data_IF_336728477224
#
_entry.id   IF_336728477224
#
_cell.length_a   1.000
_cell.length_b   1.000
_cell.length_c   1.000
_cell.angle_alpha   90.00
_cell.angle_beta   90.00
_cell.angle_gamma   90.00
#
_symmetry.space_group_name_H-M   'P 1'
#
loop_
_entity.id
_entity.type
_entity.pdbx_description
1 polymer ?
#
# COMPACT_ATOMS: atom_id res chain seq x y z
N UNK A 1 5.93 26.41 20.92
CA UNK A 1 4.83 25.55 20.43
C UNK A 1 3.50 25.93 20.66
N UNK A 2 2.60 26.92 19.79
CA UNK A 2 1.62 27.25 20.44
C UNK A 2 0.34 26.29 20.17
N UNK A 3 -0.19 26.73 20.85
CA UNK A 3 -1.78 25.75 21.42
C UNK A 3 -2.53 25.00 19.97
N UNK A 4 -2.62 26.22 19.05
CA UNK A 4 -2.97 25.68 17.70
C UNK A 4 -2.25 25.04 16.99
N UNK A 5 -0.91 24.83 17.16
CA UNK A 5 -0.18 23.63 16.44
C UNK A 5 -0.59 22.33 16.94
N UNK A 6 -0.94 22.31 18.24
CA UNK A 6 -0.99 20.83 19.07
C UNK A 6 -2.80 20.44 18.36
N UNK A 7 -3.68 21.98 18.80
CA UNK A 7 -4.74 21.41 18.07
C UNK A 7 -4.71 20.72 16.87
N UNK A 8 -4.03 21.57 15.55
CA UNK A 8 -3.79 20.75 13.99
C UNK A 8 -3.51 19.48 13.97
N UNK A 9 -1.78 19.38 14.70
CA UNK A 9 -1.57 18.15 14.72
C UNK A 9 -2.40 16.75 15.43
N UNK A 10 -3.32 16.85 16.36
CA UNK A 10 -4.21 15.89 16.87
C UNK A 10 -5.37 15.92 15.95
N UNK A 11 -5.85 16.84 14.90
CA UNK A 11 -7.19 16.36 14.10
C UNK A 11 -6.17 15.81 12.94
N UNK A 12 -5.17 15.77 12.79
CA UNK A 12 -4.66 15.28 11.77
C UNK A 12 -4.32 13.83 11.34
N UNK A 13 -3.73 13.73 13.36
CA UNK A 13 -3.61 12.41 14.06
C UNK A 13 -4.87 11.58 13.87
N UNK A 14 -6.31 12.29 14.35
CA UNK A 14 -7.12 11.41 14.53
C UNK A 14 -7.90 11.18 13.04
N UNK A 15 -7.44 11.86 11.93
CA UNK A 15 -7.93 11.81 10.70
C UNK A 15 -7.09 10.38 10.21
N UNK A 16 -6.22 10.79 10.40
CA UNK A 16 -5.04 9.08 9.95
C UNK A 16 -5.07 8.03 11.10
N UNK A 17 -5.71 8.05 12.08
CA UNK A 17 -5.92 6.76 12.94
C UNK A 17 -8.14 6.26 12.33
N UNK A 18 -8.31 7.15 11.91
CA UNK A 18 -9.64 6.87 11.39
C UNK A 18 -9.73 5.84 10.03
N UNK A 19 -8.61 6.00 9.30
CA UNK A 19 -8.27 5.49 8.08
C UNK A 19 -7.20 4.25 8.60
N UNK A 20 -7.90 3.49 8.84
CA UNK A 20 -7.06 1.77 8.38
C UNK A 20 -6.63 1.47 7.19
N UNK A 21 -5.05 1.85 6.92
CA UNK A 21 -4.65 2.42 5.64
C UNK A 21 -4.50 0.67 4.81
N UNK A 22 -4.44 1.29 3.72
CA UNK A 22 -4.19 0.28 2.91
C UNK A 22 -3.99 -1.53 3.01
N UNK A 23 -2.58 -1.02 3.98
CA UNK A 23 -1.83 -1.88 3.77
C UNK A 23 -1.98 -2.81 5.08
N UNK A 24 -3.13 -2.42 5.95
CA UNK A 24 -3.15 -2.74 7.31
C UNK A 24 -4.82 -3.79 6.88
N UNK A 25 -5.41 -2.98 6.10
CA UNK A 25 -6.63 -3.91 5.26
C UNK A 25 -6.26 -5.23 4.64
N UNK A 26 -5.47 -4.46 4.05
CA UNK A 26 -4.95 -5.92 2.74
C UNK A 26 -4.49 -6.95 4.34
N UNK A 27 -3.43 -6.69 5.12
CA UNK A 27 -2.82 -7.60 6.08
C UNK A 27 -4.38 -8.34 6.74
N UNK A 28 -5.25 -7.43 7.52
CA UNK A 28 -6.59 -7.78 7.91
C UNK A 28 -7.21 -9.08 6.63
N UNK A 29 -7.51 -8.34 5.84
CA UNK A 29 -8.37 -9.42 4.59
C UNK A 29 -7.32 -10.91 4.79
N UNK A 30 -5.75 -10.76 4.09
CA UNK A 30 -5.28 -11.80 4.08
C UNK A 30 -5.35 -12.77 5.27
N UNK A 31 -5.39 -12.23 6.77
CA UNK A 31 -5.43 -12.65 7.63
C UNK A 31 -6.76 -13.68 7.47
N UNK A 32 -7.65 -12.99 7.90
CA UNK A 32 -8.93 -13.58 7.77
C UNK A 32 -9.53 -14.55 6.98
N UNK A 33 -9.28 -13.92 5.69
CA UNK A 33 -9.40 -15.14 4.21
C UNK A 33 -8.54 -16.44 4.23
N UNK A 34 -6.79 -16.53 4.21
CA UNK A 34 -6.55 -17.07 4.27
C UNK A 34 -5.63 -17.82 5.70
N UNK A 35 -5.63 -17.31 6.97
CA UNK A 35 -5.38 -18.06 7.79
C UNK A 35 -4.02 -17.22 8.92
N UNK A 36 -3.89 -17.27 9.41
CA UNK A 36 -2.89 -16.75 10.30
C UNK A 36 -1.52 -16.57 9.82
N UNK A 37 -1.09 -17.90 9.09
CA UNK A 37 0.08 -18.02 8.86
C UNK A 37 0.67 -16.99 6.98
N UNK A 38 -1.13 -17.26 6.50
CA UNK A 38 -0.79 -15.88 5.04
C UNK A 38 -0.52 -14.47 5.85
N UNK A 39 -1.80 -14.26 6.52
CA UNK A 39 -1.13 -13.28 7.44
C UNK A 39 0.37 -12.61 7.98
N UNK A 40 0.70 -13.37 8.63
CA UNK A 40 2.35 -13.31 9.00
C UNK A 40 2.91 -13.35 7.50
N UNK A 41 3.19 -13.86 6.94
CA UNK A 41 4.28 -13.73 6.04
C UNK A 41 3.17 -12.73 4.50
N UNK A 42 2.54 -12.27 4.85
CA UNK A 42 1.88 -10.73 4.18
C UNK A 42 2.46 -9.49 5.18
N UNK A 43 2.46 -9.61 6.37
CA UNK A 43 3.02 -8.61 7.11
C UNK A 43 4.52 -8.30 7.15
N UNK A 44 4.93 -9.44 7.09
CA UNK A 44 6.88 -9.79 6.74
C UNK A 44 6.99 -8.91 5.14
N UNK A 45 6.69 -9.54 4.51
CA UNK A 45 6.49 -8.70 3.20
C UNK A 45 5.88 -7.35 3.10
N UNK A 46 5.43 -7.01 3.77
CA UNK A 46 4.79 -5.36 3.53
C UNK A 46 6.00 -4.40 4.69
N UNK A 47 6.49 -5.62 5.48
CA UNK A 47 7.65 -4.81 6.45
C UNK A 47 9.42 -4.29 5.71
N UNK A 48 9.25 -5.85 4.52
CA UNK A 48 10.79 -6.10 4.06
C UNK A 48 10.84 -4.61 3.15
N UNK A 49 8.82 -4.46 2.14
CA UNK A 49 9.41 -3.47 1.73
C UNK A 49 9.20 -2.01 1.95
N UNK A 50 8.83 -1.75 3.11
CA UNK A 50 9.07 -0.91 3.96
C UNK A 50 10.60 -0.58 4.15
N UNK A 51 11.21 -1.70 4.51
CA UNK A 51 12.35 -1.35 4.59
C UNK A 51 13.12 -0.69 3.33
N UNK A 52 13.26 -1.65 2.66
CA UNK A 52 13.90 -1.50 1.34
C UNK A 52 13.40 -0.25 0.95
N UNK A 53 12.45 0.02 0.92
CA UNK A 53 11.88 1.81 0.75
C UNK A 53 13.03 2.70 1.17
N UNK A 54 12.92 2.14 2.55
CA UNK A 54 13.20 3.24 3.34
C UNK A 54 14.91 3.96 3.33
N UNK A 55 15.45 2.32 2.90
CA UNK A 55 17.25 2.38 2.78
C UNK A 55 17.25 2.78 0.73
N UNK A 56 16.63 2.29 0.14
CA UNK A 56 16.69 3.33 -1.49
C UNK A 56 16.69 4.79 -1.10
N UNK A 57 15.82 5.26 0.33
CA UNK A 57 15.77 6.88 -0.01
C UNK A 57 17.06 7.63 0.91
N UNK A 58 17.31 6.62 1.77
CA UNK A 58 18.72 6.99 2.83
C UNK A 58 19.67 7.12 1.62
N UNK A 59 20.32 5.91 0.38
CA UNK A 59 21.12 5.79 -0.07
C UNK A 59 21.52 6.63 -1.33
N UNK A 60 20.17 7.44 -1.82
CA UNK A 60 20.75 8.41 -3.08
C UNK A 60 19.34 8.91 -3.42
N UNK A 61 17.93 8.79 -3.13
CA UNK A 61 16.58 9.70 -3.52
C UNK A 61 16.99 11.26 -3.18
N UNK A 62 17.64 11.53 -2.17
CA UNK A 62 18.09 13.04 -2.17
C UNK A 62 19.00 13.14 -3.09
N UNK A 63 19.91 12.77 -3.49
CA UNK A 63 20.43 12.95 -5.15
C UNK A 63 20.22 12.66 -6.08
N UNK A 64 19.01 12.10 -6.16
CA UNK A 64 18.12 12.60 -7.59
C UNK A 64 17.48 13.45 -7.28
N UNK A 65 17.17 14.15 -6.51
CA UNK A 65 16.32 15.52 -5.87
C UNK A 65 17.19 17.08 -6.44
N UNK A 66 18.64 16.47 -5.84
CA UNK A 66 19.40 17.84 -5.87
C UNK A 66 19.63 17.61 -7.40
N UNK A 67 19.93 16.89 -8.20
CA UNK A 67 20.02 16.87 -9.65
C UNK A 67 18.90 17.06 -10.65
N UNK A 68 17.62 16.70 -9.97
CA UNK A 68 16.61 17.34 -11.06
C UNK A 68 15.24 17.71 -10.10
N UNK A 69 15.35 18.81 -9.83
CA UNK A 69 14.48 19.89 -8.67
C UNK A 69 12.90 20.05 -9.04
N UNK A 70 12.83 19.66 -10.71
CA UNK A 70 11.35 19.92 -10.99
C UNK A 70 10.67 18.37 -10.92
N UNK A 71 11.32 17.56 -10.85
CA UNK A 71 11.08 16.23 -10.50
C UNK A 71 10.24 15.97 -9.42
N UNK A 72 10.88 16.26 -8.24
CA UNK A 72 9.87 16.89 -6.73
C UNK A 72 9.06 17.14 -6.63
N UNK A 73 8.92 18.65 -7.53
CA UNK A 73 7.52 19.07 -7.70
C UNK A 73 6.31 18.31 -8.42
N UNK A 74 7.01 17.44 -8.83
CA UNK A 74 6.13 16.69 -10.46
C UNK A 74 5.79 15.54 -9.31
N UNK A 75 6.65 14.63 -8.78
CA UNK A 75 6.08 13.96 -7.62
C UNK A 75 5.21 13.86 -6.91
N UNK A 76 5.57 15.62 -6.29
CA UNK A 76 4.60 15.83 -5.25
C UNK A 76 3.05 16.10 -6.21
N UNK A 77 3.12 17.00 -6.86
CA UNK A 77 1.75 17.00 -7.65
C UNK A 77 1.33 15.85 -8.09
N UNK A 78 1.56 14.58 -8.79
CA UNK A 78 1.44 13.72 -9.42
C UNK A 78 1.09 12.83 -8.26
N UNK A 79 1.39 12.51 -7.02
CA UNK A 79 1.46 11.84 -5.63
C UNK A 79 -0.23 12.56 -5.19
N UNK A 80 -0.17 13.74 -5.16
CA UNK A 80 -1.53 14.74 -4.87
C UNK A 80 -2.98 13.93 -5.37
N UNK A 81 -2.33 14.28 -7.09
CA UNK A 81 -4.13 13.97 -7.59
C UNK A 81 -3.86 12.16 -7.56
N UNK A 82 -2.72 11.85 -7.41
CA UNK A 82 -3.29 10.01 -7.20
C UNK A 82 -4.16 9.94 -6.35
N UNK A 83 -3.71 10.92 -5.39
CA UNK A 83 -4.53 10.53 -3.78
C UNK A 83 -5.85 11.11 -3.99
N UNK A 84 -6.20 12.12 -4.71
CA UNK A 84 -7.54 12.50 -4.89
C UNK A 84 -8.34 11.99 -5.47
N UNK A 85 -7.47 11.16 -6.72
CA UNK A 85 -8.20 9.92 -7.73
C UNK A 85 -8.47 8.68 -7.03
N UNK A 86 -7.52 7.85 -5.98
CA UNK A 86 -7.82 7.25 -5.17
C UNK A 86 -9.04 7.17 -4.16
N UNK A 87 -8.90 8.72 -3.51
CA UNK A 87 -10.15 8.74 -2.59
C UNK A 87 -11.54 9.20 -3.46
N UNK A 88 -11.38 9.47 -4.57
CA UNK A 88 -12.79 9.79 -5.92
C UNK A 88 -13.40 8.40 -5.95
N UNK A 89 -12.28 7.07 -5.97
CA UNK A 89 -12.47 5.69 -6.61
C UNK A 89 -13.13 5.55 -5.36
N UNK A 90 -12.80 5.34 -3.97
CA UNK A 90 -13.09 4.68 -3.23
C UNK A 90 -14.15 5.08 -2.33
N UNK A 91 -15.08 6.37 -2.71
CA UNK A 91 -16.47 6.79 -2.13
C UNK A 91 -17.25 6.36 -3.46
N UNK A 92 -16.98 6.17 -4.36
CA UNK A 92 -17.42 5.37 -5.83
C UNK A 92 -18.01 3.89 -5.52
N UNK A 93 -16.95 3.24 -5.12
CA UNK A 93 -17.46 2.10 -4.87
C UNK A 93 -17.49 1.54 -3.48
N UNK A 94 -17.80 2.36 -2.79
CA UNK A 94 -17.71 2.31 -1.33
C UNK A 94 -18.92 1.17 -0.88
N UNK A 95 -19.89 1.14 -2.08
CA UNK A 95 -21.00 0.72 -2.04
C UNK A 95 -21.52 -0.73 -2.52
N UNK A 96 -19.86 -0.68 -2.72
CA UNK A 96 -19.62 -2.56 -3.69
C UNK A 96 -19.50 -3.77 -2.71
N UNK A 97 -20.43 -5.06 -2.09
CA UNK A 97 -19.83 -5.40 -1.49
C UNK A 97 -18.08 -6.58 -1.65
N UNK A 98 -17.34 -6.36 -0.88
CA UNK A 98 -16.25 -6.55 -0.48
C UNK A 98 -15.99 -7.85 -0.70
N UNK A 99 -16.54 -8.34 -2.08
CA UNK A 99 -16.03 -9.14 -2.62
C UNK A 99 -14.77 -9.37 -3.75
N UNK A 100 -13.93 -10.16 -3.14
CA UNK A 100 -13.01 -10.92 -4.44
C UNK A 100 -11.67 -10.23 -4.86
N UNK A 101 -11.35 -8.87 -4.07
CA UNK A 101 -9.80 -8.66 -4.63
C UNK A 101 -8.64 -8.67 -3.79
N UNK A 102 -8.71 -10.51 -3.03
CA UNK A 102 -7.74 -10.80 -2.54
C UNK A 102 -6.97 -12.37 -3.14
N UNK A 103 -6.72 -12.35 -4.06
CA UNK A 103 -6.15 -13.34 -4.62
C UNK A 103 -5.32 -13.26 -6.10
N UNK A 104 -4.65 -11.67 -6.60
CA UNK A 104 -3.96 -12.16 -7.89
C UNK A 104 -2.72 -12.27 -7.42
N UNK A 105 -1.98 -12.92 -6.52
CA UNK A 105 -0.32 -13.05 -7.27
C UNK A 105 0.49 -13.81 -6.59
N UNK A 106 -0.67 -14.59 -5.74
CA UNK A 106 -0.27 -16.35 -5.16
C UNK A 106 -0.04 -17.65 -5.55
N UNK A 107 -1.13 -17.47 -6.38
CA UNK A 107 -1.79 -18.61 -6.87
C UNK A 107 -2.46 -19.27 -8.40
N UNK A 108 -1.99 -18.07 -9.05
CA UNK A 108 -1.51 -18.43 -10.77
C UNK A 108 0.07 -18.79 -10.54
N UNK A 109 0.73 -18.78 -9.94
CA UNK A 109 2.48 -19.20 -10.20
C UNK A 109 1.94 -20.29 -9.91
N UNK A 110 1.82 -21.03 -8.77
CA UNK A 110 1.76 -22.99 -8.52
C UNK A 110 0.74 -22.95 -9.10
N UNK A 111 -0.68 -22.79 -9.24
CA UNK A 111 -1.41 -23.61 -10.37
C UNK A 111 -1.28 -23.48 -11.61
N UNK A 112 -0.50 -22.65 -12.61
CA UNK A 112 0.15 -22.16 -13.06
C UNK A 112 1.62 -23.94 -13.79
N UNK A 113 2.02 -23.77 -13.04
CA UNK A 113 2.97 -24.75 -12.51
C UNK A 113 2.95 -26.38 -12.82
N UNK A 114 1.64 -26.57 -11.89
CA UNK A 114 0.61 -28.02 -11.62
C UNK A 114 -0.13 -28.37 -13.55
N UNK A 115 -0.41 -27.05 -13.64
CA UNK A 115 -1.34 -27.33 -15.13
C UNK A 115 -0.27 -27.69 -16.40
N UNK A 116 0.70 -26.93 -16.45
CA UNK A 116 1.70 -27.20 -17.54
C UNK A 116 2.41 -29.14 -17.78
N UNK A 117 2.14 -29.34 -16.46
CA UNK A 117 2.65 -30.80 -16.19
C UNK A 117 1.81 -31.80 -16.45
N UNK A 118 0.50 -31.09 -16.57
CA UNK A 118 -0.57 -32.04 -16.81
C UNK A 118 -0.76 -32.15 -18.22
N UNK A 119 -0.68 -30.85 -18.94
CA UNK A 119 -0.99 -30.97 -20.69
C UNK A 119 0.34 -31.38 -21.59
N UNK A 120 0.89 -31.68 -20.78
CA UNK A 120 2.48 -32.29 -21.75
C UNK A 120 2.22 -33.39 -21.77
N UNK A 121 1.29 -34.09 -22.33
CA UNK A 121 1.38 -35.86 -22.54
C UNK A 121 0.85 -36.33 -24.33
#
# INVERSE_FOLDING_TARGET
MTADSLIAFNLVLLAALASPGAALLFCMRTTVMAGRRAGMLTGLGLGLAAAFWTLAALLGLEGIFTLFPWAYGALKIGGALYLLWIAYATWRHARAPLGQAAGATRHTLMAGLGLRLLLEK
#
